data_IF_638893568408
#
_entry.id   IF_638893568408
#
_cell.length_a   1.000
_cell.length_b   1.000
_cell.length_c   1.000
_cell.angle_alpha   90.00
_cell.angle_beta   90.00
_cell.angle_gamma   90.00
#
_symmetry.space_group_name_H-M   'P 1'
#
loop_
_entity.id
_entity.type
_entity.pdbx_description
1 polymer ?
#
# COMPACT_ATOMS: atom_id res chain seq x y z
N UNK A 1 -21.13 -7.45 -14.75
CA UNK A 1 -19.65 -7.24 -15.94
C UNK A 1 -18.69 -7.24 -14.74
N UNK A 2 -17.27 -8.04 -15.24
CA UNK A 2 -16.38 -7.53 -14.00
C UNK A 2 -15.16 -7.69 -15.02
N UNK A 3 -15.17 -7.15 -15.97
CA UNK A 3 -13.79 -7.02 -16.82
C UNK A 3 -12.31 -6.93 -15.77
N UNK A 4 -12.48 -5.63 -15.06
CA UNK A 4 -11.74 -4.97 -14.47
C UNK A 4 -11.78 -5.23 -12.79
N UNK A 5 -11.46 -6.64 -12.87
CA UNK A 5 -11.18 -7.35 -11.33
C UNK A 5 -9.90 -7.58 -11.02
N UNK A 6 -9.62 -7.94 -9.82
CA UNK A 6 -7.87 -7.72 -9.54
C UNK A 6 -7.87 -9.31 -8.93
N UNK A 7 -6.92 -10.06 -9.34
CA UNK A 7 -6.89 -11.64 -9.46
C UNK A 7 -5.99 -11.83 -8.55
N UNK A 8 -6.25 -12.52 -7.91
CA UNK A 8 -4.67 -13.50 -6.55
C UNK A 8 -4.04 -14.54 -7.61
N UNK A 9 -2.76 -14.32 -7.36
CA UNK A 9 -2.23 -15.47 -8.76
C UNK A 9 -1.26 -16.43 -7.32
N UNK A 10 -1.58 -17.30 -7.33
CA UNK A 10 -0.66 -18.34 -6.26
C UNK A 10 0.85 -18.17 -6.77
N UNK A 11 1.30 -18.31 -6.21
CA UNK A 11 3.29 -18.05 -6.09
C UNK A 11 3.82 -19.22 -5.60
N UNK A 12 4.72 -19.99 -5.68
CA UNK A 12 5.65 -20.73 -4.91
C UNK A 12 7.03 -19.82 -4.72
N UNK A 13 7.24 -19.67 -3.07
CA UNK A 13 8.33 -18.91 -2.68
C UNK A 13 9.52 -19.81 -2.88
N UNK A 14 10.56 -19.81 -3.37
CA UNK A 14 12.16 -20.26 -3.29
C UNK A 14 12.47 -19.49 -2.27
N UNK A 15 13.07 -18.56 -2.18
CA UNK A 15 13.11 -17.85 -0.58
C UNK A 15 13.00 -16.34 -0.52
N UNK A 16 12.88 -15.92 0.50
CA UNK A 16 12.43 -14.44 1.04
C UNK A 16 13.74 -14.21 2.15
N UNK A 17 13.85 -13.29 2.34
CA UNK A 17 14.61 -12.18 2.64
C UNK A 17 15.12 -10.96 3.30
N UNK A 18 14.86 -10.20 4.56
CA UNK A 18 14.81 -8.84 4.53
C UNK A 18 16.29 -8.78 4.52
N UNK A 19 16.26 -7.75 3.41
CA UNK A 19 17.23 -7.01 2.58
C UNK A 19 17.81 -5.87 3.22
N UNK A 20 17.07 -4.46 3.66
CA UNK A 20 17.09 -3.65 4.68
C UNK A 20 15.84 -3.45 5.70
N UNK A 21 16.54 -3.14 6.92
CA UNK A 21 15.44 -3.20 8.27
C UNK A 21 15.81 -2.04 8.46
N UNK A 22 14.74 -0.66 8.16
CA UNK A 22 14.32 0.34 8.82
C UNK A 22 13.47 0.42 9.86
N UNK A 23 13.33 1.78 10.40
CA UNK A 23 12.79 2.23 11.48
C UNK A 23 11.16 2.16 11.18
N UNK A 24 11.17 2.57 9.98
CA UNK A 24 9.88 2.49 9.34
C UNK A 24 9.00 1.32 8.70
N UNK A 25 10.21 0.79 7.59
CA UNK A 25 9.32 -0.15 6.66
C UNK A 25 11.08 -1.03 6.50
N UNK A 26 10.68 -2.12 5.75
CA UNK A 26 11.76 -3.27 5.57
C UNK A 26 11.69 -3.07 4.20
N UNK A 27 12.88 -3.91 3.63
CA UNK A 27 13.05 -4.17 2.13
C UNK A 27 12.77 -5.27 1.81
N UNK A 28 12.02 -6.37 1.07
CA UNK A 28 12.22 -7.53 1.10
C UNK A 28 12.46 -7.83 -0.18
N UNK A 29 13.27 -8.98 -0.40
CA UNK A 29 13.64 -9.53 -1.44
C UNK A 29 13.28 -11.39 -1.71
N UNK A 30 12.28 -11.45 -2.55
CA UNK A 30 11.64 -13.01 -2.85
C UNK A 30 12.20 -13.36 -4.02
N UNK A 31 12.58 -14.62 -4.32
CA UNK A 31 12.84 -15.41 -5.70
C UNK A 31 11.39 -16.19 -5.07
N UNK A 32 10.68 -16.41 -6.83
CA UNK A 32 9.58 -17.01 -6.75
C UNK A 32 9.67 -18.17 -7.91
N UNK A 33 8.32 -18.57 -8.25
CA UNK A 33 8.04 -18.96 -9.29
C UNK A 33 6.58 -18.57 -9.49
N UNK A 34 6.33 -17.98 -10.80
CA UNK A 34 4.83 -17.61 -10.89
C UNK A 34 4.48 -19.06 -11.37
N UNK A 35 2.29 -19.38 -11.60
CA UNK A 35 1.96 -20.26 -11.69
C UNK A 35 2.34 -21.20 -12.96
N UNK A 36 2.50 -20.94 -13.86
CA UNK A 36 2.54 -21.06 -15.48
C UNK A 36 4.02 -20.91 -16.05
N UNK A 37 5.01 -20.27 -15.20
CA UNK A 37 6.17 -20.68 -15.24
C UNK A 37 7.47 -21.38 -14.36
N UNK A 38 8.28 -21.88 -15.14
CA UNK A 38 9.23 -22.70 -13.92
C UNK A 38 10.27 -21.95 -13.54
N UNK A 39 10.71 -20.41 -14.48
CA UNK A 39 11.74 -19.50 -14.16
C UNK A 39 11.71 -18.81 -13.12
N UNK A 40 12.82 -19.13 -12.01
CA UNK A 40 12.56 -17.89 -10.56
C UNK A 40 12.59 -16.65 -11.32
N UNK A 41 12.06 -15.91 -10.95
CA UNK A 41 12.15 -14.08 -11.03
C UNK A 41 12.06 -14.05 -9.61
N UNK A 42 13.26 -12.73 -9.40
CA UNK A 42 13.01 -11.71 -8.33
C UNK A 42 12.60 -10.48 -8.32
N UNK A 43 11.91 -10.46 -6.90
CA UNK A 43 11.30 -8.91 -6.58
C UNK A 43 11.60 -8.46 -5.58
N UNK A 44 11.60 -7.21 -5.75
CA UNK A 44 11.79 -6.36 -4.11
C UNK A 44 10.98 -5.25 -3.86
N UNK A 45 10.43 -5.28 -2.58
CA UNK A 45 9.28 -4.61 -2.04
C UNK A 45 9.30 -4.21 -1.02
N UNK A 46 8.66 -3.21 -0.82
CA UNK A 46 8.60 -2.63 0.84
C UNK A 46 7.18 -3.52 1.72
N UNK A 47 8.15 -4.22 2.43
CA UNK A 47 6.83 -4.60 3.73
C UNK A 47 6.12 -3.41 4.56
N UNK A 48 4.97 -4.15 4.30
CA UNK A 48 4.34 -2.71 4.62
C UNK A 48 3.05 -3.06 5.19
N UNK A 49 2.76 -2.63 6.25
CA UNK A 49 1.14 -3.24 6.90
C UNK A 49 -0.19 -2.73 6.40
N UNK A 50 0.08 -1.55 5.30
CA UNK A 50 -1.07 -1.10 4.82
C UNK A 50 -1.47 -0.21 5.55
N UNK A 51 -2.37 0.74 4.53
CA UNK A 51 -2.72 2.44 4.77
C UNK A 51 -3.97 2.25 4.43
N UNK A 52 -5.40 2.95 5.10
CA UNK A 52 -6.39 3.57 4.41
C UNK A 52 -6.29 4.90 4.50
N UNK A 53 -7.45 5.58 3.39
CA UNK A 53 -7.40 6.92 3.06
C UNK A 53 -8.69 6.82 3.33
N UNK A 54 -8.93 8.28 3.61
CA UNK A 54 -10.24 8.82 4.12
C UNK A 54 -11.14 9.88 2.88
N UNK A 55 -11.72 9.90 2.56
CA UNK A 55 -12.46 10.71 1.58
C UNK A 55 -13.79 10.73 2.45
N UNK A 56 -13.65 11.84 3.10
CA UNK A 56 -15.09 12.65 3.67
C UNK A 56 -14.96 13.77 3.14
N UNK A 57 -16.48 13.91 3.15
CA UNK A 57 -17.53 14.55 2.23
C UNK A 57 -18.45 15.05 3.03
N UNK A 58 -19.02 16.65 3.30
CA UNK A 58 -20.33 17.05 3.38
C UNK A 58 -20.88 18.12 2.38
N UNK A 59 -21.70 18.81 2.72
CA UNK A 59 -22.67 19.28 2.18
C UNK A 59 -23.62 18.22 0.82
N UNK A 60 -24.22 19.46 0.20
CA UNK A 60 -25.38 18.97 -0.57
C UNK A 60 -24.79 18.77 -2.07
N UNK A 61 -26.17 17.87 -2.75
CA UNK A 61 -25.98 17.58 -4.12
C UNK A 61 -25.41 18.95 -4.62
N UNK A 62 -23.92 18.78 -5.68
CA UNK A 62 -23.42 20.17 -6.04
C UNK A 62 -22.72 20.81 -5.67
N UNK A 63 -22.67 20.78 -4.23
CA UNK A 63 -21.80 21.94 -3.38
C UNK A 63 -21.10 20.76 -2.38
N UNK A 64 -20.40 19.99 -2.80
CA UNK A 64 -20.14 18.62 -2.13
C UNK A 64 -18.43 19.44 -1.71
N UNK A 65 -17.83 19.03 -0.18
CA UNK A 65 -16.60 19.53 0.09
C UNK A 65 -15.87 18.40 0.33
N UNK A 66 -15.29 18.35 0.23
CA UNK A 66 -13.49 17.27 0.57
C UNK A 66 -13.05 17.46 1.96
N UNK A 67 -12.59 16.76 2.90
CA UNK A 67 -11.48 17.18 3.71
C UNK A 67 -10.31 17.12 3.22
N UNK A 68 -9.25 17.77 3.22
CA UNK A 68 -7.90 17.59 2.85
C UNK A 68 -7.13 18.10 4.47
N UNK A 69 -5.91 17.59 3.98
CA UNK A 69 -4.94 18.12 5.24
C UNK A 69 -3.51 18.28 4.92
N UNK A 70 -2.75 19.35 4.77
CA UNK A 70 -1.69 19.50 4.51
C UNK A 70 -0.41 18.90 5.24
N UNK A 71 0.44 18.01 4.36
CA UNK A 71 1.42 17.55 5.30
C UNK A 71 2.92 17.65 4.81
N UNK A 72 3.92 17.54 5.30
CA UNK A 72 5.20 17.48 4.45
C UNK A 72 5.31 16.25 4.41
N UNK A 73 6.02 16.37 3.10
CA UNK A 73 6.43 15.02 2.67
C UNK A 73 7.94 15.53 2.42
N UNK A 74 9.18 14.51 3.10
CA UNK A 74 10.09 14.35 2.53
C UNK A 74 10.83 14.61 1.43
N UNK A 75 10.37 13.41 0.76
CA UNK A 75 11.30 12.74 -0.44
C UNK A 75 10.86 14.09 -1.25
N UNK A 76 10.11 14.79 -1.27
CA UNK A 76 10.02 15.77 -2.24
C UNK A 76 9.76 17.30 -1.63
N UNK A 77 10.41 17.21 -0.56
CA UNK A 77 10.50 18.67 0.38
C UNK A 77 9.40 19.72 0.29
N UNK A 78 8.40 19.16 0.05
CA UNK A 78 7.30 19.83 -0.08
C UNK A 78 5.96 19.46 1.04
N UNK A 79 5.57 20.21 1.01
CA UNK A 79 3.61 20.43 2.23
C UNK A 79 2.67 19.90 1.04
N UNK A 80 1.93 18.73 0.90
CA UNK A 80 1.02 18.38 0.01
C UNK A 80 0.13 18.31 0.17
N UNK A 81 -1.21 18.88 -0.32
CA UNK A 81 -2.60 18.62 -0.30
C UNK A 81 -3.03 17.01 -0.26
N UNK A 82 -3.21 16.23 0.59
CA UNK A 82 -4.01 15.26 0.50
C UNK A 82 -5.01 14.78 1.24
N UNK A 83 -5.55 13.78 1.39
CA UNK A 83 -6.79 13.25 1.99
C UNK A 83 -6.31 12.65 3.20
N UNK A 84 -7.08 12.58 4.20
CA UNK A 84 -6.26 11.89 5.51
C UNK A 84 -6.20 10.27 4.98
N UNK A 85 -4.85 9.84 5.72
CA UNK A 85 -4.90 8.85 5.93
C UNK A 85 -4.14 8.17 7.18
N UNK A 86 -4.24 7.00 7.38
CA UNK A 86 -3.56 6.18 8.65
C UNK A 86 -2.94 4.86 8.26
N UNK A 87 -2.36 4.69 9.09
CA UNK A 87 -1.41 3.03 8.88
C UNK A 87 -1.89 1.92 9.69
N UNK A 88 -2.18 0.47 8.99
CA UNK A 88 -2.92 -0.34 9.33
C UNK A 88 -1.89 -0.61 10.44
N UNK A 89 -0.98 -0.68 11.34
CA UNK A 89 -0.08 -1.10 12.45
C UNK A 89 -0.22 -1.47 13.62
N UNK A 90 -1.74 -1.52 14.23
CA UNK A 90 -2.08 -1.60 15.24
C UNK A 90 -2.59 -2.94 15.27
N UNK A 91 -2.30 -4.11 15.19
CA UNK A 91 -3.36 -5.12 15.28
C UNK A 91 -4.74 -5.30 16.30
N UNK A 92 -5.73 -5.84 15.34
CA UNK A 92 -6.71 -6.01 15.48
C UNK A 92 -7.85 -4.25 15.57
N UNK A 93 -6.81 -3.60 14.98
CA UNK A 93 -7.87 -2.33 15.17
C UNK A 93 -8.89 -2.26 13.62
N UNK A 94 -9.74 -1.81 14.18
CA UNK A 94 -10.54 -1.28 12.71
C UNK A 94 -10.31 -0.24 11.78
N UNK A 95 -10.03 -0.84 10.73
CA UNK A 95 -9.91 0.54 9.68
C UNK A 95 -10.77 1.51 9.35
N UNK A 96 -12.56 1.15 9.74
CA UNK A 96 -13.14 2.29 9.92
C UNK A 96 -13.41 2.72 11.20
#
# INVERSE_FOLDING_TARGET
MNEFQDEHVPVRLVSSQTVFEGKVFDIQRDELTLAHSQQPIVREYMGHPGAVVIVALRGDDGNEEILLERQYRHPVRAKLWEVPAGLLDIPGEDPL
#
